data_IF_461846625774
#
_entry.id   IF_461846625774
#
_cell.length_a   1.000
_cell.length_b   1.000
_cell.length_c   1.000
_cell.angle_alpha   90.00
_cell.angle_beta   90.00
_cell.angle_gamma   90.00
#
_symmetry.space_group_name_H-M   'P 1'
#
loop_
_entity.id
_entity.type
_entity.pdbx_description
1 polymer ?
#
# COMPACT_ATOMS: atom_id res chain seq x y z
N UNK A 1 -14.15 -10.92 -5.15
CA UNK A 1 -14.21 -9.58 -5.16
C UNK A 1 -12.88 -8.80 -5.17
N UNK A 2 -12.38 -8.58 -6.73
CA UNK A 2 -11.42 -8.47 -7.08
C UNK A 2 -11.64 -6.61 -7.34
N UNK A 3 -11.17 -5.24 -6.37
CA UNK A 3 -11.45 -4.44 -6.43
C UNK A 3 -11.05 -3.98 -8.10
N UNK A 4 -11.09 -4.89 -9.20
CA UNK A 4 -11.44 -4.60 -10.37
C UNK A 4 -12.51 -3.43 -10.75
N UNK A 5 -12.03 -2.28 -11.22
CA UNK A 5 -13.00 -1.26 -11.86
C UNK A 5 -14.41 -1.64 -12.86
N UNK A 6 -14.66 -3.24 -12.75
CA UNK A 6 -16.03 -3.25 -12.63
C UNK A 6 -17.27 -2.95 -11.48
N UNK A 7 -16.76 -2.54 -10.12
CA UNK A 7 -17.96 -2.49 -9.44
C UNK A 7 -17.49 -0.78 -9.07
N UNK A 8 -18.59 -0.14 -9.08
CA UNK A 8 -18.74 1.32 -8.97
C UNK A 8 -18.04 1.96 -7.49
N UNK A 9 -18.73 0.60 -6.37
CA UNK A 9 -18.03 0.84 -5.00
C UNK A 9 -16.32 0.66 -4.86
N UNK A 10 -15.58 -0.02 -5.75
CA UNK A 10 -14.33 -0.29 -5.95
C UNK A 10 -13.59 0.55 -5.84
N UNK A 11 -14.14 1.57 -7.01
CA UNK A 11 -13.47 2.48 -7.55
C UNK A 11 -13.54 3.81 -6.30
N UNK A 12 -14.81 4.04 -5.92
CA UNK A 12 -14.60 5.21 -4.56
C UNK A 12 -13.80 4.39 -3.72
N UNK A 13 -13.57 2.88 -3.40
CA UNK A 13 -12.66 2.81 -2.33
C UNK A 13 -11.38 3.15 -2.60
N UNK A 14 -10.64 2.84 -3.98
CA UNK A 14 -9.52 3.15 -4.69
C UNK A 14 -9.37 4.35 -4.44
N UNK A 15 -10.33 5.38 -4.89
CA UNK A 15 -9.72 6.54 -4.90
C UNK A 15 -9.55 6.93 -3.73
N UNK A 16 -10.27 6.73 -2.58
CA UNK A 16 -10.31 7.60 -1.08
C UNK A 16 -9.09 6.76 -0.40
N UNK A 17 -8.27 5.86 -1.25
CA UNK A 17 -7.32 5.32 -0.52
C UNK A 17 -6.52 5.87 -1.38
N UNK A 18 -5.92 6.57 -2.77
CA UNK A 18 -5.10 6.89 -3.56
C UNK A 18 -5.03 8.52 -2.63
N UNK A 19 -6.49 9.30 -2.48
CA UNK A 19 -6.50 10.82 -2.04
C UNK A 19 -5.70 9.78 -0.42
N UNK A 20 -6.15 9.12 0.62
CA UNK A 20 -5.76 9.55 1.49
C UNK A 20 -4.17 9.21 1.90
N UNK A 21 -3.35 8.16 1.04
CA UNK A 21 -2.01 8.07 1.06
C UNK A 21 -1.07 8.40 0.22
N UNK A 22 -1.44 9.01 -0.90
CA UNK A 22 -0.65 10.03 -1.72
C UNK A 22 -0.43 11.40 -1.41
N UNK A 23 -1.95 11.85 -1.03
CA UNK A 23 -1.42 13.29 -0.41
C UNK A 23 -0.29 13.44 0.80
N UNK A 24 -0.60 12.65 1.88
CA UNK A 24 0.18 12.99 2.70
C UNK A 24 1.97 12.71 2.18
N UNK A 25 2.21 11.32 1.58
CA UNK A 25 3.02 11.42 0.41
C UNK A 25 3.70 12.71 0.01
N UNK A 26 2.64 13.01 -0.62
CA UNK A 26 3.47 14.38 -1.41
C UNK A 26 3.48 15.66 -0.82
N UNK A 27 3.15 16.06 0.41
CA UNK A 27 3.56 16.54 1.39
C UNK A 27 4.58 16.67 1.88
N UNK A 28 5.32 15.56 1.94
CA UNK A 28 6.86 15.10 2.39
C UNK A 28 7.50 15.06 1.53
N UNK A 29 7.48 14.21 0.34
CA UNK A 29 8.67 13.93 -0.49
C UNK A 29 8.31 14.91 -1.83
N UNK A 30 7.51 16.04 -2.06
CA UNK A 30 6.85 16.85 -2.83
C UNK A 30 6.63 16.06 -4.13
N UNK A 31 5.69 16.29 -5.53
CA UNK A 31 4.91 15.70 -6.07
C UNK A 31 6.26 15.17 -7.31
N UNK A 32 7.15 15.34 -7.59
CA UNK A 32 8.51 14.92 -8.57
C UNK A 32 8.62 13.89 -7.78
N UNK A 33 9.32 13.37 -6.62
CA UNK A 33 9.64 12.60 -5.68
C UNK A 33 9.10 11.15 -5.42
N UNK A 34 7.83 11.72 -5.26
CA UNK A 34 6.31 10.76 -5.10
C UNK A 34 5.79 9.99 -6.23
N UNK A 35 5.94 10.62 -7.54
CA UNK A 35 5.60 10.37 -8.52
C UNK A 35 6.85 9.01 -9.22
N UNK A 36 8.13 9.43 -8.73
CA UNK A 36 9.35 8.98 -8.90
C UNK A 36 9.58 7.57 -8.22
N UNK A 37 9.12 7.96 -6.93
CA UNK A 37 9.79 6.46 -5.74
C UNK A 37 8.25 5.78 -6.04
N UNK A 38 7.16 5.93 -6.44
CA UNK A 38 5.77 5.02 -7.15
C UNK A 38 6.08 4.43 -8.11
N UNK A 39 6.48 4.86 -8.83
CA UNK A 39 7.24 4.22 -10.57
C UNK A 39 8.31 3.29 -9.90
N UNK A 40 9.34 3.25 -9.62
CA UNK A 40 9.75 2.87 -9.37
C UNK A 40 9.72 1.52 -8.22
N UNK A 41 8.32 1.54 -7.40
CA UNK A 41 8.25 0.76 -6.46
C UNK A 41 7.25 -0.02 -6.99
N UNK A 42 6.22 0.33 -8.29
CA UNK A 42 5.47 -0.46 -8.86
C UNK A 42 6.66 -1.54 -9.50
N UNK A 43 7.70 -0.74 -10.66
CA UNK A 43 8.20 -1.52 -11.38
C UNK A 43 9.43 -2.62 -10.52
N UNK A 44 9.58 -2.54 -9.68
CA UNK A 44 10.37 -3.71 -8.84
C UNK A 44 9.50 -4.33 -7.93
N UNK A 45 8.28 -4.18 -7.62
CA UNK A 45 7.21 -5.36 -6.49
C UNK A 45 6.37 -6.13 -7.64
N UNK A 46 6.21 -5.55 -9.04
CA UNK A 46 5.99 -6.89 -9.70
C UNK A 46 6.56 -7.65 -10.05
N UNK A 47 7.87 -7.42 -11.08
CA UNK A 47 8.65 -9.15 -10.59
C UNK A 47 8.74 -9.63 -9.47
N UNK A 48 8.82 -8.60 -8.42
CA UNK A 48 9.18 -9.77 -7.15
C UNK A 48 7.55 -10.23 -6.89
N UNK A 49 6.69 -9.75 -6.53
CA UNK A 49 5.06 -10.41 -6.47
C UNK A 49 5.20 -11.57 -7.45
N UNK A 50 5.63 -11.79 -8.81
CA UNK A 50 5.81 -13.01 -9.83
C UNK A 50 6.67 -14.45 -9.18
N UNK A 51 7.84 -13.60 -8.67
CA UNK A 51 8.68 -14.78 -8.08
C UNK A 51 7.94 -15.37 -6.48
N UNK A 52 7.72 -14.56 -6.07
CA UNK A 52 6.90 -14.91 -4.52
C UNK A 52 5.54 -15.98 -4.93
N UNK A 53 4.77 -15.39 -6.16
CA UNK A 53 3.53 -16.31 -6.21
C UNK A 53 4.36 -17.73 -6.93
N UNK A 54 5.10 -17.54 -7.48
CA UNK A 54 6.07 -19.22 -7.75
C UNK A 54 6.91 -19.90 -7.15
N UNK A 55 7.18 -18.97 -5.87
CA UNK A 55 7.79 -20.03 -4.83
C UNK A 55 6.84 -20.42 -3.80
N UNK A 56 5.38 -20.09 -3.97
CA UNK A 56 4.47 -20.25 -3.02
C UNK A 56 3.66 -21.08 -3.99
N UNK A 57 3.73 -21.52 -4.83
CA UNK A 57 3.57 -22.69 -5.96
C UNK A 57 4.47 -24.17 -5.46
N UNK A 58 5.45 -23.70 -5.27
CA UNK A 58 6.47 -24.49 -4.70
C UNK A 58 6.10 -25.50 -3.30
N UNK A 59 5.82 -24.34 -2.64
CA UNK A 59 5.94 -24.77 -1.13
C UNK A 59 4.55 -25.65 -1.23
N UNK A 60 4.34 -26.27 -1.61
CA UNK A 60 2.69 -26.71 -2.09
C UNK A 60 1.40 -26.42 -2.02
N UNK A 61 1.18 -24.58 -2.08
CA UNK A 61 0.18 -24.05 -2.56
C UNK A 61 -0.42 -24.17 -3.51
N UNK A 62 -0.16 -25.08 -4.55
CA UNK A 62 -0.28 -24.87 -5.66
C UNK A 62 -1.21 -24.42 -6.77
N UNK A 63 -2.76 -24.53 -5.68
CA UNK A 63 -4.08 -23.71 -6.52
C UNK A 63 -4.09 -22.22 -6.42
N UNK A 64 -3.54 -21.59 -5.43
CA UNK A 64 -3.51 -19.96 -5.00
C UNK A 64 -2.36 -19.72 -5.78
N UNK A 65 -1.20 -20.08 -5.90
CA UNK A 65 0.00 -20.08 -6.63
C UNK A 65 -0.62 -19.87 -8.19
N UNK A 66 -1.24 -20.83 -8.39
CA UNK A 66 -1.67 -20.47 -10.34
C UNK A 66 -2.60 -19.74 -10.27
N UNK A 67 -3.73 -19.62 -9.74
CA UNK A 67 -5.06 -18.38 -9.27
C UNK A 67 -3.99 -17.21 -9.22
N UNK A 68 -3.08 -16.56 -8.49
CA UNK A 68 -2.43 -15.29 -8.50
C UNK A 68 -1.42 -15.10 -9.83
N UNK A 69 -1.20 -15.87 -10.50
CA UNK A 69 -0.18 -15.71 -11.63
C UNK A 69 -1.59 -15.95 -13.29
N UNK A 70 -2.55 -16.25 -12.66
CA UNK A 70 -3.84 -16.06 -14.12
C UNK A 70 -4.37 -15.20 -13.68
N UNK A 71 -4.00 -14.61 -12.75
CA UNK A 71 -5.19 -12.88 -12.60
C UNK A 71 -4.27 -11.83 -13.22
N UNK A 72 -5.15 -10.83 -14.13
CA UNK A 72 -4.44 -9.98 -14.61
C UNK A 72 -4.86 -8.66 -13.70
N UNK A 73 -3.57 -8.67 -13.54
CA UNK A 73 -3.32 -7.23 -12.79
C UNK A 73 -2.69 -6.03 -13.27
N UNK A 74 -3.21 -4.92 -13.33
CA UNK A 74 -2.83 -4.01 -13.74
C UNK A 74 -3.74 -2.68 -12.73
N UNK A 75 -3.14 -2.46 -11.46
CA UNK A 75 -4.06 -1.95 -10.24
C UNK A 75 -2.41 -1.07 -10.24
N UNK A 76 -2.75 0.06 -9.74
CA UNK A 76 -1.77 1.26 -8.89
C UNK A 76 -1.34 0.88 -7.58
N UNK A 77 -1.61 -0.09 -7.21
CA UNK A 77 -1.44 -0.27 -5.89
C UNK A 77 -0.43 -0.23 -5.19
N UNK A 78 0.86 -1.28 -6.24
CA UNK A 78 2.23 -1.00 -5.82
C UNK A 78 2.72 0.30 -5.66
N UNK A 79 2.20 1.23 -6.60
CA UNK A 79 3.00 2.61 -6.79
C UNK A 79 1.96 3.56 -5.21
N UNK A 80 0.75 3.01 -4.87
CA UNK A 80 0.28 3.92 -4.00
C UNK A 80 0.97 3.63 -2.53
N UNK A 81 1.47 1.97 -2.21
CA UNK A 81 1.35 1.28 -0.97
C UNK A 81 3.14 1.85 -0.84
N UNK A 82 4.07 1.64 -2.15
CA UNK A 82 5.35 1.90 -1.91
C UNK A 82 5.48 3.91 -1.95
N UNK A 83 4.87 4.90 -2.57
CA UNK A 83 4.79 6.32 -1.97
C UNK A 83 4.34 6.42 -0.53
N UNK A 84 3.36 5.51 -0.14
CA UNK A 84 3.06 6.05 1.44
C UNK A 84 4.19 5.62 2.14
N UNK A 85 4.60 3.64 2.00
CA UNK A 85 5.53 3.49 2.69
C UNK A 85 6.73 4.32 2.66
N UNK A 86 7.55 4.67 1.65
CA UNK A 86 8.03 5.64 1.67
C UNK A 86 8.08 6.92 2.21
N UNK A 87 7.38 7.97 2.49
CA UNK A 87 6.68 8.83 2.99
C UNK A 87 6.38 8.92 4.49
N UNK A 88 6.17 7.62 4.78
CA UNK A 88 6.07 7.15 6.00
C UNK A 88 7.59 7.48 7.06
N UNK A 89 8.66 7.03 6.53
CA UNK A 89 9.85 7.10 7.02
C UNK A 89 10.13 8.85 7.27
N UNK A 90 9.99 9.80 6.50
CA UNK A 90 10.15 11.39 6.87
C UNK A 90 9.12 11.93 8.12
N UNK A 91 8.10 10.72 8.12
CA UNK A 91 7.16 11.18 9.54
C UNK A 91 7.56 11.49 10.41
N UNK A 92 6.98 12.24 11.67
CA UNK A 92 7.41 12.04 13.46
C UNK A 92 7.06 10.48 14.07
N UNK A 93 8.01 10.00 14.85
CA UNK A 93 8.14 9.07 15.39
C UNK A 93 6.10 8.03 15.86
N UNK A 94 5.17 8.85 16.15
CA UNK A 94 4.09 8.37 16.39
C UNK A 94 2.97 8.47 15.11
N UNK A 95 3.68 9.00 14.58
CA UNK A 95 2.60 9.22 12.96
C UNK A 95 3.33 8.41 12.18
N UNK A 96 4.91 8.13 12.21
CA UNK A 96 5.18 7.03 11.51
C UNK A 96 4.82 5.85 11.92
N UNK A 97 4.46 5.42 13.36
CA UNK A 97 4.23 4.20 13.24
C UNK A 97 2.66 3.91 12.99
N UNK A 98 2.08 4.59 13.14
CA UNK A 98 0.67 4.78 12.94
C UNK A 98 0.01 4.40 11.15
N UNK A 99 1.05 5.26 10.32
CA UNK A 99 0.86 5.13 8.95
C UNK A 99 1.15 3.59 8.56
N UNK A 100 2.52 3.32 9.19
CA UNK A 100 3.14 1.57 8.79
C UNK A 100 2.04 0.49 9.30
N UNK A 101 1.48 0.74 10.75
CA UNK A 101 0.59 -0.26 10.75
C UNK A 101 -0.75 -0.52 10.07
N UNK A 102 -1.31 1.00 9.89
CA UNK A 102 -2.72 1.19 8.68
C UNK A 102 -2.52 0.38 7.62
N UNK A 103 -0.87 1.05 7.17
CA UNK A 103 -0.76 0.56 5.65
C UNK A 103 -0.68 -1.06 5.68
N UNK A 104 -0.02 -1.96 6.84
CA UNK A 104 0.32 -3.09 6.36
C UNK A 104 -0.69 -3.80 7.27
N UNK A 105 -1.61 -3.54 7.92
CA UNK A 105 -2.90 -4.13 8.36
C UNK A 105 -3.66 -4.24 6.81
N UNK A 106 -3.99 -3.14 6.41
CA UNK A 106 -5.23 -2.77 5.20
C UNK A 106 -4.66 -3.63 4.09
N UNK A 107 -3.17 -3.86 4.09
CA UNK A 107 -2.48 -4.39 2.90
C UNK A 107 -2.72 -6.27 2.93
N UNK A 108 -2.71 -6.39 4.34
CA UNK A 108 -2.57 -8.25 4.90
C UNK A 108 -4.21 -8.24 4.80
N UNK A 109 -5.29 -7.71 4.84
CA UNK A 109 -6.32 -7.94 5.30
C UNK A 109 -6.79 -8.03 3.56
N UNK A 110 -6.64 -7.44 2.55
CA UNK A 110 -6.72 -7.35 1.22
C UNK A 110 -5.91 -9.01 0.71
N UNK A 111 -4.98 -9.03 1.09
CA UNK A 111 -4.42 -10.39 1.01
C UNK A 111 -5.20 -11.90 1.46
N UNK A 112 -5.86 -11.52 2.76
CA UNK A 112 -6.27 -12.54 3.43
C UNK A 112 -7.89 -12.55 2.94
N UNK A 113 -8.47 -11.73 2.57
CA UNK A 113 -9.55 -11.51 2.07
C UNK A 113 -9.98 -11.87 0.83
N UNK A 114 -9.50 -11.34 -0.15
CA UNK A 114 -9.78 -11.28 -1.47
C UNK A 114 -8.51 -12.63 -2.26
N UNK A 115 -6.98 -12.32 -2.01
CA UNK A 115 -5.85 -13.46 -1.97
C UNK A 115 -5.88 -12.90 -3.80
N UNK A 116 -6.09 -11.55 -4.19
CA UNK A 116 -5.42 -11.34 -5.53
C UNK A 116 -3.98 -11.30 -5.23
N UNK A 117 -3.21 -11.22 -7.02
CA UNK A 117 -1.86 -11.02 -6.91
C UNK A 117 -1.87 -9.16 -6.65
N UNK A 118 -2.92 -8.22 -7.04
CA UNK A 118 -3.14 -7.23 -6.70
C UNK A 118 -2.87 -6.41 -5.43
N UNK A 119 -3.23 -7.69 -4.37
CA UNK A 119 -2.60 -7.63 -3.00
C UNK A 119 -2.00 -7.96 -2.76
N UNK A 120 -1.02 -8.83 -3.12
CA UNK A 120 -0.03 -9.20 -2.72
C UNK A 120 1.15 -8.10 -3.26
N UNK A 121 1.15 -7.98 -4.38
CA UNK A 121 1.89 -6.70 -4.86
C UNK A 121 2.07 -5.99 -3.61
N UNK A 122 0.57 -5.23 -3.12
CA UNK A 122 0.22 -3.94 -2.46
C UNK A 122 1.29 -4.49 -1.15
N UNK A 123 0.96 -5.95 -0.63
CA UNK A 123 1.92 -6.12 0.81
C UNK A 123 3.18 -5.77 0.71
N UNK A 124 3.52 -6.19 -0.57
CA UNK A 124 4.81 -6.44 -0.94
C UNK A 124 5.75 -5.41 -1.22
N UNK A 125 4.76 -4.11 -1.77
CA UNK A 125 5.44 -2.62 -2.09
C UNK A 125 5.52 -2.08 -0.86
N UNK A 126 4.59 -2.61 -0.01
CA UNK A 126 3.89 -1.58 1.54
C UNK A 126 5.45 -2.07 2.34
N UNK A 127 5.90 -3.57 2.26
CA UNK A 127 7.12 -4.16 3.36
C UNK A 127 8.09 -3.10 2.88
N UNK A 128 8.73 -3.38 1.25
CA UNK A 128 9.94 -2.74 0.47
C UNK A 128 10.18 -1.77 1.06
N UNK A 129 8.90 -0.75 0.69
CA UNK A 129 8.83 1.28 0.79
C UNK A 129 9.44 1.19 2.31
N UNK A 130 8.98 0.98 2.71
CA UNK A 130 8.85 0.92 4.70
C UNK A 130 10.40 0.71 4.70
N UNK A 131 10.80 -0.56 4.52
CA UNK A 131 12.26 -0.67 4.50
C UNK A 131 13.38 0.14 4.22
N UNK A 132 13.59 0.49 2.51
CA UNK A 132 13.74 1.34 2.03
C UNK A 132 13.50 2.81 2.70
N UNK A 133 12.58 3.05 2.94
CA UNK A 133 12.48 4.31 3.28
C UNK A 133 13.45 4.56 4.87
N UNK A 134 13.40 3.56 5.40
CA UNK A 134 14.11 3.43 6.55
C UNK A 134 15.83 3.55 6.88
N UNK A 135 15.83 2.97 5.42
CA UNK A 135 17.84 3.21 4.91
C UNK A 135 17.86 4.58 4.43
N UNK A 136 17.25 4.91 3.62
CA UNK A 136 17.85 5.79 3.17
C UNK A 136 17.68 7.34 3.33
N UNK A 137 16.48 7.27 3.67
CA UNK A 137 16.39 8.51 4.76
C UNK A 137 16.26 8.79 6.64
N UNK A 138 16.73 9.90 6.82
CA UNK A 138 16.79 10.08 7.92
C UNK A 138 15.48 10.41 8.77
N UNK A 139 14.81 10.03 9.76
CA UNK A 139 13.68 10.91 10.46
C UNK A 139 13.68 11.89 10.47
N UNK A 140 12.70 12.89 9.71
CA UNK A 140 12.47 13.88 9.95
C UNK A 140 11.89 14.41 11.81
N UNK A 141 12.32 15.18 12.62
CA UNK A 141 11.88 15.61 13.77
C UNK A 141 10.70 16.92 13.84
N UNK A 142 10.35 17.72 12.49
CA UNK A 142 9.24 18.70 12.51
C UNK A 142 8.07 18.14 12.69
N UNK A 143 7.31 18.48 13.69
CA UNK A 143 5.88 18.34 13.80
C UNK A 143 4.96 18.30 12.49
N UNK A 144 4.13 17.32 12.46
CA UNK A 144 3.49 17.58 11.32
C UNK A 144 2.57 18.64 11.55
N UNK A 145 2.20 19.61 10.58
CA UNK A 145 0.51 20.48 10.46
C UNK A 145 -0.11 20.04 10.60
N UNK A 146 -1.27 21.25 11.35
CA UNK A 146 -2.53 20.71 12.01
C UNK A 146 -3.26 20.38 10.89
N UNK A 147 -3.21 21.05 9.28
CA UNK A 147 -3.79 19.76 7.92
C UNK A 147 -3.18 18.59 8.23
N UNK A 148 -1.77 18.30 8.28
CA UNK A 148 -1.51 16.94 8.13
C UNK A 148 -1.75 15.73 8.97
N UNK A 149 -2.04 16.65 10.90
CA UNK A 149 -2.39 15.92 11.47
C UNK A 149 -3.93 15.32 11.30
N UNK A 150 -4.71 16.28 10.56
CA UNK A 150 -6.07 16.07 9.98
C UNK A 150 -6.71 14.73 9.21
N UNK A 151 -5.73 14.90 8.07
CA UNK A 151 -5.41 13.47 6.66
C UNK A 151 -4.49 12.54 7.83
N UNK A 152 -3.68 12.68 8.42
CA UNK A 152 -3.77 11.37 9.02
C UNK A 152 -4.44 10.71 10.04
N UNK A 153 -5.13 11.33 10.64
CA UNK A 153 -6.21 10.84 11.28
C UNK A 153 -7.02 10.42 10.37
N UNK A 154 -8.00 10.89 9.45
CA UNK A 154 -8.81 10.26 8.15
C UNK A 154 -8.26 8.87 8.03
N UNK A 155 -6.93 8.82 7.46
CA UNK A 155 -6.49 7.85 6.68
C UNK A 155 -6.31 6.21 8.12
N UNK A 156 -6.16 6.75 9.29
CA UNK A 156 -6.39 5.71 10.56
C UNK A 156 -7.59 5.31 10.52
N UNK A 157 -8.68 6.47 10.88
CA UNK A 157 -10.52 6.29 10.78
C UNK A 157 -10.52 5.50 9.49
N UNK A 158 -10.32 5.81 8.13
CA UNK A 158 -10.64 5.26 7.35
C UNK A 158 -9.95 3.94 6.54
N UNK A 159 -9.10 3.31 7.57
CA UNK A 159 -8.33 1.95 7.57
C UNK A 159 -9.34 1.21 8.41
N UNK A 160 -9.50 1.72 9.65
CA UNK A 160 -10.44 0.75 10.75
C UNK A 160 -12.10 0.89 10.22
N UNK A 161 -12.24 1.57 9.60
CA UNK A 161 -13.60 1.74 8.99
C UNK A 161 -13.99 0.84 7.41
N UNK A 162 -12.83 0.61 7.06
CA UNK A 162 -12.87 -0.27 5.43
C UNK A 162 -12.81 -1.89 5.67
N UNK A 163 -11.96 -1.60 6.99
CA UNK A 163 -11.64 -3.40 7.35
C UNK A 163 -12.88 -4.32 7.72
N UNK A 164 -13.85 -3.59 8.60
CA UNK A 164 -15.90 -4.54 8.92
C UNK A 164 -16.24 -3.92 7.44
N UNK A 165 -16.51 -3.13 6.50
CA UNK A 165 -17.38 -2.92 5.73
C UNK A 165 -16.94 -3.94 4.48
N UNK A 166 -15.98 -4.83 4.61
CA UNK A 166 -15.58 -6.05 3.79
C UNK A 166 -15.86 -7.48 4.30
N UNK A 167 -16.48 -7.23 5.85
CA UNK A 167 -16.89 -8.49 6.12
C UNK A 167 -18.12 -8.62 6.59
N UNK A 168 -19.04 -7.84 5.92
CA UNK A 168 -20.51 -7.74 6.31
C UNK A 168 -20.47 -7.78 4.92
#
# INVERSE_FOLDING_TARGET
>A
LALTTAHPGGAIILSVLILLWLVPAEWRLGSLRTLAIGIISQLITVPLSIVLARGIETVGLNRWGNDLLSDTFLTPIGFIAGAAGFASALLPRLWRRRLRISLIVLTATFVLYSGTMSDVLGIVAAALSITAGQLLFKPESAPPSVRERRVLLAVGVACVAIGPAFVA
#
